data_IF_065337265170
#
_entry.id   IF_065337265170
#
_cell.length_a   1.000
_cell.length_b   1.000
_cell.length_c   1.000
_cell.angle_alpha   90.00
_cell.angle_beta   90.00
_cell.angle_gamma   90.00
#
_symmetry.space_group_name_H-M   'P 1'
#
loop_
_entity.id
_entity.type
_entity.pdbx_description
1 polymer ?
#
# COMPACT_ATOMS: atom_id res chain seq x y z
N UNK A 1 4.03 -11.54 24.85
CA UNK A 1 4.54 -10.86 23.85
C UNK A 1 3.95 -11.23 22.45
N UNK A 2 4.14 -12.40 21.44
CA UNK A 2 3.97 -13.05 20.43
C UNK A 2 1.99 -12.65 20.29
N UNK A 3 1.31 -13.56 21.18
CA UNK A 3 -0.25 -13.43 21.34
C UNK A 3 -0.94 -11.79 21.01
N UNK A 4 -0.22 -10.63 21.79
CA UNK A 4 -0.78 -9.37 21.60
C UNK A 4 -0.34 -8.75 20.57
N UNK A 5 0.95 -9.07 19.60
CA UNK A 5 1.06 -8.76 18.57
C UNK A 5 0.30 -9.36 17.38
N UNK A 6 0.15 -10.65 17.50
CA UNK A 6 -1.66 -10.83 16.61
C UNK A 6 -2.22 -10.16 16.59
N UNK A 7 -2.97 -9.99 17.96
CA UNK A 7 -4.40 -9.55 18.53
C UNK A 7 -4.53 -8.17 17.89
N UNK A 8 -3.14 -7.39 17.88
CA UNK A 8 -3.08 -5.56 17.39
C UNK A 8 -3.07 -6.07 16.01
N UNK A 9 -2.69 -6.85 15.25
CA UNK A 9 -2.34 -6.88 13.78
C UNK A 9 -3.92 -7.47 13.25
N UNK A 10 -4.80 -8.12 14.25
CA UNK A 10 -5.76 -8.94 14.14
C UNK A 10 -6.80 -8.13 13.46
N UNK A 11 -6.60 -6.95 14.98
CA UNK A 11 -7.60 -5.82 15.26
C UNK A 11 -7.40 -4.66 14.31
N UNK A 12 -6.15 -4.63 13.59
CA UNK A 12 -5.50 -3.27 12.56
C UNK A 12 -6.22 -3.76 11.04
N UNK A 13 -6.27 -4.96 10.98
CA UNK A 13 -6.44 -6.11 9.88
C UNK A 13 -8.05 -5.41 9.58
N UNK A 14 -8.95 -6.21 10.37
CA UNK A 14 -10.02 -6.28 10.56
C UNK A 14 -10.80 -4.32 9.99
N UNK A 15 -9.93 -3.72 10.51
CA UNK A 15 -10.48 -2.12 10.33
C UNK A 15 -9.83 -1.85 8.88
N UNK A 16 -9.04 -2.29 8.46
CA UNK A 16 -9.03 -1.83 6.49
C UNK A 16 -9.83 -3.02 6.06
N UNK A 17 -10.23 -4.39 6.42
CA UNK A 17 -11.18 -4.75 5.35
C UNK A 17 -12.52 -4.54 5.49
N UNK A 18 -13.07 -3.94 6.49
CA UNK A 18 -14.55 -3.37 6.82
C UNK A 18 -14.45 -2.24 6.27
N UNK A 19 -13.81 -1.37 6.41
CA UNK A 19 -13.76 0.11 5.78
C UNK A 19 -13.13 0.34 4.29
N UNK A 20 -12.09 -0.14 4.05
CA UNK A 20 -11.22 0.00 2.97
C UNK A 20 -11.31 -1.50 1.88
N UNK A 21 -11.72 -2.17 1.96
CA UNK A 21 -12.28 -3.51 1.44
C UNK A 21 -10.79 -4.52 0.88
N UNK A 22 -10.34 -3.83 1.70
CA UNK A 22 -8.86 -4.77 2.08
C UNK A 22 -9.35 -6.45 1.61
N UNK A 23 -8.47 -7.52 1.23
CA UNK A 23 -8.90 -8.63 0.90
C UNK A 23 -7.66 -9.22 0.66
N UNK A 24 -7.79 -10.91 0.78
CA UNK A 24 -6.59 -11.97 0.24
C UNK A 24 -6.60 -11.78 -0.72
N UNK A 25 -5.85 -12.33 -1.55
CA UNK A 25 -4.15 -12.54 -1.10
C UNK A 25 -3.53 -11.10 -0.48
N UNK A 26 -3.33 -10.79 0.48
CA UNK A 26 -2.73 -9.56 1.08
C UNK A 26 -1.72 -9.20 0.18
N UNK A 27 -1.62 -8.01 -0.50
CA UNK A 27 -0.44 -7.55 -1.86
C UNK A 27 0.32 -6.52 -0.92
N UNK A 28 1.39 -6.74 -0.77
CA UNK A 28 2.27 -6.29 -0.04
C UNK A 28 3.59 -5.79 -0.99
N UNK A 29 3.24 -4.28 -1.37
CA UNK A 29 4.33 -3.70 -1.89
C UNK A 29 5.93 -3.38 -0.76
N UNK A 30 6.82 -4.01 -1.07
CA UNK A 30 8.21 -3.94 -0.34
C UNK A 30 9.64 -2.77 -1.63
N UNK A 31 9.34 -1.90 -0.65
CA UNK A 31 10.61 -1.04 -1.33
C UNK A 31 12.49 -1.77 -0.54
N UNK A 32 13.64 -1.10 -1.65
CA UNK A 32 15.06 -1.83 -0.87
C UNK A 32 14.66 -1.61 0.85
N UNK A 33 14.44 -1.00 1.56
CA UNK A 33 14.79 -0.52 2.73
C UNK A 33 14.09 -1.30 3.74
N UNK A 34 13.26 -1.83 3.38
CA UNK A 34 12.35 -2.92 4.44
C UNK A 34 13.31 -4.21 4.03
N UNK A 35 13.46 -5.00 2.17
CA UNK A 35 14.37 -6.01 1.97
C UNK A 35 15.60 -6.28 2.85
N UNK A 36 15.98 -4.90 2.92
CA UNK A 36 17.57 -4.86 3.55
C UNK A 36 17.40 -4.76 5.00
N UNK A 37 16.53 -4.42 5.73
CA UNK A 37 16.25 -4.50 7.26
C UNK A 37 15.49 -6.30 7.96
N UNK A 38 14.94 -6.94 6.59
CA UNK A 38 14.45 -8.28 6.67
C UNK A 38 15.85 -8.96 6.62
N UNK A 39 16.64 -8.80 5.48
CA UNK A 39 17.65 -9.54 5.21
C UNK A 39 18.29 -9.25 6.83
N UNK A 40 19.08 -8.02 7.47
CA UNK A 40 19.86 -8.12 8.34
C UNK A 40 18.97 -8.62 9.53
N UNK A 41 17.50 -8.69 9.60
CA UNK A 41 17.10 -9.72 10.65
C UNK A 41 16.61 -10.85 10.49
N UNK A 42 17.42 -11.65 9.70
CA UNK A 42 17.02 -13.06 9.24
C UNK A 42 15.61 -13.03 8.91
N UNK A 43 14.96 -12.23 8.14
CA UNK A 43 13.48 -12.25 8.36
C UNK A 43 13.12 -13.48 7.44
N UNK A 44 12.28 -14.35 7.04
CA UNK A 44 12.06 -14.59 5.87
C UNK A 44 10.71 -14.52 5.56
N UNK A 45 10.15 -13.69 4.78
CA UNK A 45 8.99 -12.93 4.36
C UNK A 45 8.13 -13.63 4.33
N UNK A 46 8.46 -14.86 3.24
CA UNK A 46 6.93 -15.40 2.65
C UNK A 46 6.25 -16.37 3.39
N UNK A 47 7.03 -16.73 4.62
CA UNK A 47 6.97 -17.73 5.55
C UNK A 47 5.91 -16.82 6.77
N UNK A 48 6.39 -15.64 7.01
CA UNK A 48 6.58 -15.31 8.26
C UNK A 48 5.26 -13.86 8.23
N UNK A 49 5.23 -13.57 7.49
CA UNK A 49 3.99 -12.30 6.61
C UNK A 49 2.47 -13.57 6.34
N UNK A 50 2.49 -14.56 6.28
CA UNK A 50 1.41 -15.42 6.00
C UNK A 50 0.58 -15.85 7.72
N UNK A 51 1.54 -16.08 8.28
CA UNK A 51 1.41 -16.58 9.84
C UNK A 51 1.16 -15.55 10.13
N UNK A 52 1.80 -13.75 10.35
CA UNK A 52 1.32 -12.68 11.29
C UNK A 52 0.01 -12.23 10.95
N UNK A 53 0.18 -12.30 9.86
CA UNK A 53 -1.20 -11.39 8.65
C UNK A 53 -2.45 -12.64 9.04
N UNK A 54 -2.34 -13.64 9.32
CA UNK A 54 -3.39 -14.72 9.40
C UNK A 54 -3.98 -14.85 7.95
N UNK A 55 -3.79 -14.89 7.08
CA UNK A 55 -4.03 -14.62 5.85
C UNK A 55 -2.95 -15.19 4.71
N UNK A 56 -3.42 -15.75 3.06
CA UNK A 56 -2.45 -15.32 2.18
C UNK A 56 -1.97 -14.09 1.81
N UNK A 57 -0.74 -14.03 1.33
CA UNK A 57 -0.11 -12.93 1.05
C UNK A 57 0.65 -13.23 -0.11
N UNK A 58 0.98 -11.81 -0.55
CA UNK A 58 1.58 -11.42 -2.02
C UNK A 58 2.37 -10.65 -1.97
N UNK A 59 3.62 -11.28 -2.12
CA UNK A 59 4.88 -10.08 -1.99
C UNK A 59 5.09 -9.54 -3.07
N UNK A 60 4.87 -7.85 -3.25
CA UNK A 60 5.23 -7.43 -4.61
C UNK A 60 5.83 -6.04 -4.66
N UNK A 61 6.81 -5.69 -5.78
CA UNK A 61 7.23 -5.04 -5.72
C UNK A 61 7.69 -4.37 -7.09
N UNK A 62 8.22 -3.10 -7.47
CA UNK A 62 7.70 -2.49 -8.87
C UNK A 62 9.32 -1.76 -9.55
N UNK A 63 9.00 -1.91 -10.94
CA UNK A 63 10.55 -2.18 -11.61
C UNK A 63 10.83 -0.96 -11.12
N UNK A 64 10.48 0.18 -10.76
CA UNK A 64 11.33 1.59 -10.22
C UNK A 64 12.37 0.94 -8.97
N UNK A 65 11.50 0.50 -8.36
CA UNK A 65 12.10 -0.38 -6.96
C UNK A 65 13.66 -1.27 -7.43
N UNK A 66 13.20 -1.54 -8.03
CA UNK A 66 14.13 -2.86 -8.60
C UNK A 66 15.86 -1.91 -9.49
N UNK A 67 15.06 -1.11 -10.08
CA UNK A 67 16.20 0.04 -11.03
C UNK A 67 16.95 0.82 -9.53
N UNK A 68 16.28 1.43 -8.74
CA UNK A 68 16.69 1.58 -7.74
C UNK A 68 18.06 0.90 -7.26
N UNK A 69 17.61 -0.07 -6.56
CA UNK A 69 18.37 -1.16 -5.55
C UNK A 69 19.53 -1.48 -6.52
N UNK A 70 19.48 -1.35 -8.18
CA UNK A 70 20.50 -1.75 -9.32
C UNK A 70 21.39 -0.66 -8.92
N UNK A 71 20.97 0.35 -9.30
CA UNK A 71 21.63 1.97 -9.03
C UNK A 71 22.62 2.07 -8.07
N UNK A 72 22.27 1.33 -6.57
CA UNK A 72 22.66 1.55 -5.51
C UNK A 72 24.08 0.08 -5.12
N UNK A 73 24.05 -0.78 -6.32
CA UNK A 73 25.27 -1.21 -6.16
C UNK A 73 25.35 -2.49 -4.88
N UNK A 74 26.45 -2.73 -4.55
CA UNK A 74 26.93 -3.93 -4.25
C UNK A 74 26.61 -3.91 -2.29
N UNK A 75 26.60 -3.15 -2.10
CA UNK A 75 26.21 -2.77 -0.27
C UNK A 75 24.32 -3.35 -0.73
N UNK A 76 23.33 -2.75 -1.77
CA UNK A 76 22.03 -3.56 -1.32
C UNK A 76 21.90 -4.65 -2.32
N UNK A 77 22.80 -5.50 -2.28
CA UNK A 77 22.86 -6.89 -3.52
C UNK A 77 21.79 -7.66 -3.10
N UNK A 78 22.02 -7.83 -1.37
CA UNK A 78 20.88 -8.97 -0.77
C UNK A 78 19.77 -8.57 -0.90
N UNK A 79 19.45 -7.20 -0.46
CA UNK A 79 17.74 -6.69 -0.89
C UNK A 79 17.58 -7.00 -2.20
N UNK A 80 18.03 -6.52 -3.04
CA UNK A 80 17.83 -6.50 -4.83
C UNK A 80 17.07 -8.09 -4.56
N UNK A 81 18.06 -9.26 -4.31
CA UNK A 81 17.66 -10.45 -4.48
C UNK A 81 16.28 -10.96 -3.88
N UNK A 82 16.10 -10.27 -2.68
CA UNK A 82 14.88 -10.63 -2.23
C UNK A 82 13.53 -9.67 -2.94
N UNK A 83 13.86 -8.68 -3.18
CA UNK A 83 12.84 -7.78 -4.13
C UNK A 83 12.71 -8.23 -5.45
N UNK A 84 13.86 -9.34 -6.17
CA UNK A 84 13.62 -9.95 -7.93
C UNK A 84 12.73 -11.24 -7.46
N UNK A 85 12.88 -11.45 -6.13
CA UNK A 85 12.08 -12.95 -6.16
C UNK A 85 10.13 -12.77 -6.08
N UNK A 86 10.15 -11.09 -5.69
CA UNK A 86 8.71 -10.78 -5.29
C UNK A 86 7.48 -10.53 -6.68
N UNK A 87 6.59 -10.62 -7.02
CA UNK A 87 5.74 -10.28 -7.75
C UNK A 87 6.17 -8.82 -8.14
N UNK A 88 6.31 -8.59 -9.47
CA UNK A 88 6.91 -7.25 -10.28
C UNK A 88 5.29 -6.85 -10.99
N UNK A 89 5.04 -5.56 -9.82
CA UNK A 89 4.00 -4.79 -10.27
C UNK A 89 4.29 -3.61 -11.52
N UNK A 90 3.29 -3.63 -11.98
CA UNK A 90 3.34 -2.69 -13.29
C UNK A 90 3.00 -0.75 -12.65
N UNK A 91 3.88 -0.11 -12.52
CA UNK A 91 3.92 1.35 -12.45
C UNK A 91 3.72 1.99 -13.67
N UNK A 92 3.10 3.72 -13.23
CA UNK A 92 2.98 4.43 -14.29
C UNK A 92 4.23 4.88 -14.75
N UNK A 93 5.74 4.61 -14.53
CA UNK A 93 6.86 5.19 -14.76
C UNK A 93 7.70 4.07 -15.47
N UNK A 94 6.84 3.79 -16.45
CA UNK A 94 7.56 3.04 -18.03
C UNK A 94 8.33 3.65 -18.31
N UNK A 95 8.72 4.89 -18.47
CA UNK A 95 9.63 5.46 -19.70
C UNK A 95 11.07 6.16 -18.76
N UNK A 96 10.21 6.66 -17.66
CA UNK A 96 11.38 7.77 -16.80
C UNK A 96 11.47 7.07 -15.37
N UNK A 97 11.92 6.15 -15.29
CA UNK A 97 11.82 5.48 -13.51
C UNK A 97 12.16 6.61 -12.73
N UNK A 98 11.60 6.28 -11.28
CA UNK A 98 11.70 7.44 -10.15
C UNK A 98 12.20 7.14 -8.84
N UNK A 99 12.51 7.40 -8.22
CA UNK A 99 12.63 6.44 -6.65
C UNK A 99 11.60 5.57 -6.30
N UNK A 100 12.22 4.57 -5.69
CA UNK A 100 11.38 3.61 -5.35
C UNK A 100 10.20 4.23 -4.22
N UNK A 101 10.39 4.95 -3.36
CA UNK A 101 9.50 5.99 -2.70
C UNK A 101 8.50 6.81 -3.44
N UNK A 102 8.79 7.19 -4.32
CA UNK A 102 7.57 7.91 -5.51
C UNK A 102 7.21 7.02 -6.02
N UNK A 103 7.70 6.24 -6.31
CA UNK A 103 7.21 5.28 -7.28
C UNK A 103 5.75 4.35 -6.78
N UNK A 104 6.33 3.82 -4.96
CA UNK A 104 5.15 3.23 -3.96
C UNK A 104 4.35 4.06 -3.50
N UNK A 105 4.02 5.48 -3.10
CA UNK A 105 3.37 6.33 -3.22
C UNK A 105 2.60 6.92 -4.35
N UNK A 106 2.61 6.57 -5.92
CA UNK A 106 1.68 6.68 -6.80
C UNK A 106 1.43 5.69 -7.03
N UNK A 107 1.57 3.87 -6.80
CA UNK A 107 0.82 3.25 -6.71
C UNK A 107 -0.53 2.87 -5.41
N UNK A 108 -0.44 3.87 -4.87
CA UNK A 108 -1.25 3.85 -3.58
C UNK A 108 -2.26 5.11 -3.37
N UNK A 109 -1.87 6.24 -5.02
CA UNK A 109 -2.68 7.15 -4.87
C UNK A 109 -3.98 6.70 -5.39
N UNK A 110 -5.13 7.70 -5.46
CA UNK A 110 -6.38 7.97 -5.79
C UNK A 110 -7.37 6.52 -5.21
N UNK A 111 -6.63 7.18 -3.72
CA UNK A 111 -7.28 6.01 -2.29
C UNK A 111 -7.33 4.79 -2.49
N UNK A 112 -5.55 4.14 -3.18
CA UNK A 112 -5.44 3.04 -2.87
C UNK A 112 -6.32 1.85 -3.65
N UNK A 113 -7.01 2.05 -5.25
CA UNK A 113 -7.72 1.20 -5.79
C UNK A 113 -7.14 -0.13 -5.87
N UNK A 114 -6.24 -0.77 -5.70
CA UNK A 114 -5.34 -2.13 -5.67
C UNK A 114 -5.22 -3.13 -3.85
N UNK A 115 -5.81 -1.96 -3.18
CA UNK A 115 -5.58 -1.95 -1.79
C UNK A 115 -4.75 -2.87 -1.43
N UNK A 116 -3.08 -1.74 -2.01
CA UNK A 116 -1.99 -2.29 -1.63
C UNK A 116 -1.56 -2.08 0.01
N UNK A 117 -0.72 -2.97 0.57
CA UNK A 117 -0.04 -2.76 1.95
C UNK A 117 1.19 -2.01 1.58
N UNK A 118 1.79 -1.20 2.09
CA UNK A 118 2.97 -0.69 1.76
C UNK A 118 4.30 -0.67 2.86
N UNK A 119 5.49 -1.62 2.81
CA UNK A 119 6.02 -2.40 3.78
C UNK A 119 7.37 -1.41 3.16
N UNK A 120 8.14 -0.78 4.38
CA UNK A 120 9.39 0.58 4.26
C UNK A 120 10.06 0.73 5.18
N UNK A 121 11.06 1.02 5.50
CA UNK A 121 11.94 1.47 6.76
C UNK A 121 11.96 3.10 6.11
N UNK A 122 12.11 3.45 5.29
CA UNK A 122 12.42 5.14 5.01
C UNK A 122 10.90 5.76 6.06
N UNK A 123 11.25 6.61 6.82
CA UNK A 123 10.34 7.18 7.49
C UNK A 123 9.70 8.65 6.39
N UNK A 124 10.48 8.93 5.64
CA UNK A 124 10.03 10.26 4.93
C UNK A 124 8.95 9.34 3.80
N UNK A 125 8.66 7.97 3.10
CA UNK A 125 7.63 7.33 2.37
C UNK A 125 6.57 6.81 3.62
N UNK A 126 6.77 6.62 4.98
CA UNK A 126 6.04 6.11 5.80
C UNK A 126 5.38 7.39 6.34
N UNK A 127 5.76 8.67 6.15
CA UNK A 127 5.08 9.71 6.97
C UNK A 127 3.95 9.83 6.01
N UNK A 128 4.54 10.08 4.43
CA UNK A 128 3.63 10.36 3.01
C UNK A 128 2.34 9.39 2.75
N UNK A 129 2.76 8.24 3.21
CA UNK A 129 1.46 6.88 3.61
C UNK A 129 0.82 6.96 4.26
N UNK A 130 1.45 7.47 5.59
CA UNK A 130 -0.12 8.03 6.78
C UNK A 130 -0.66 8.99 6.15
N UNK A 131 -0.46 9.88 6.02
CA UNK A 131 -1.37 11.06 5.16
C UNK A 131 -2.56 10.75 3.87
N UNK A 132 -2.28 9.45 3.41
CA UNK A 132 -3.22 8.62 3.05
C UNK A 132 -3.65 7.96 3.43
N UNK A 133 -5.36 8.14 3.59
CA UNK A 133 -6.12 7.25 4.00
C UNK A 133 -6.47 6.16 3.66
N UNK A 134 -6.73 5.10 4.35
CA UNK A 134 -6.86 3.33 3.64
C UNK A 134 -5.64 3.16 3.53
N UNK A 135 -4.45 3.40 3.53
CA UNK A 135 -2.74 2.85 3.44
C UNK A 135 -3.02 1.99 4.56
N UNK A 136 -2.19 0.73 4.79
CA UNK A 136 -1.92 0.05 5.65
C UNK A 136 -0.28 -0.02 5.29
N UNK A 137 0.27 0.20 6.45
CA UNK A 137 1.53 0.30 6.25
C UNK A 137 2.46 -0.97 7.43
N UNK A 138 3.36 -1.52 7.05
CA UNK A 138 4.13 -1.89 7.60
C UNK A 138 5.24 -2.01 7.59
N UNK A 139 6.14 -2.12 8.68
CA UNK A 139 8.05 -1.87 8.92
C UNK A 139 8.55 -2.91 9.82
N UNK A 140 9.88 -2.67 10.02
CA UNK A 140 10.53 -3.68 10.55
C UNK A 140 10.62 -3.27 12.31
N UNK A 141 10.33 -3.61 12.83
CA UNK A 141 11.34 -3.32 14.46
C UNK A 141 11.75 -4.62 14.99
N UNK A 142 13.19 -4.14 15.18
CA UNK A 142 14.08 -5.04 15.81
C UNK A 142 14.21 -6.18 14.72
N UNK A 143 14.23 -7.42 14.92
CA UNK A 143 13.50 -8.79 13.84
C UNK A 143 12.28 -8.73 14.10
N UNK A 144 11.28 -8.29 13.74
CA UNK A 144 9.98 -8.43 14.20
C UNK A 144 8.80 -7.50 13.46
N UNK A 145 8.16 -7.78 12.27
CA UNK A 145 7.39 -7.04 11.36
C UNK A 145 6.64 -6.95 12.41
N UNK A 146 5.62 -5.76 12.00
CA UNK A 146 4.75 -4.77 12.31
C UNK A 146 3.93 -3.94 11.28
N UNK A 147 2.78 -4.41 11.48
CA UNK A 147 1.32 -3.59 10.76
C UNK A 147 1.18 -2.72 11.58
N UNK A 148 1.05 -1.80 11.48
CA UNK A 148 1.13 -0.09 11.69
C UNK A 148 -0.75 0.09 12.07
N UNK A 149 -0.79 0.78 13.85
CA UNK A 149 -2.41 1.17 13.75
C UNK A 149 -3.02 1.90 12.79
N UNK A 150 -4.52 2.18 12.23
CA UNK A 150 -4.80 2.99 11.31
C UNK A 150 -4.03 4.42 11.55
N UNK A 151 -4.10 4.97 10.67
CA UNK A 151 -3.58 6.38 10.65
C UNK A 151 -4.42 7.29 11.15
N UNK A 152 -4.24 8.32 12.38
CA UNK A 152 -5.15 9.46 12.27
C UNK A 152 -5.70 10.29 11.65
N UNK A 153 -5.27 10.27 10.32
CA UNK A 153 -6.29 10.72 9.14
C UNK A 153 -7.11 9.27 8.23
N UNK A 154 -6.85 8.27 8.26
CA UNK A 154 -7.41 7.13 8.18
C UNK A 154 -8.87 7.17 9.06
N UNK A 155 -8.46 7.01 10.08
CA UNK A 155 -9.86 7.50 11.28
C UNK A 155 -10.45 7.79 10.83
N UNK A 156 -9.74 9.63 10.86
CA UNK A 156 -10.68 10.72 10.52
C UNK A 156 -11.74 10.28 9.23
N UNK A 157 -11.28 9.92 8.26
CA UNK A 157 -11.60 9.31 7.06
C UNK A 157 -12.78 8.61 7.43
N UNK A 158 -13.45 7.46 8.34
CA UNK A 158 -13.96 6.72 8.39
C UNK A 158 -14.99 7.00 9.20
N UNK A 159 -14.33 8.17 10.07
CA UNK A 159 -15.81 9.19 10.86
C UNK A 159 -16.71 10.24 9.89
N UNK A 160 -16.06 10.37 8.75
CA UNK A 160 -16.59 11.17 8.15
C UNK A 160 -17.63 10.45 7.46
N UNK A 161 -17.00 9.27 6.64
CA UNK A 161 -17.94 8.54 5.79
C UNK A 161 -18.84 8.16 6.50
N UNK A 162 -18.75 8.08 8.28
CA UNK A 162 -19.93 7.15 8.75
C UNK A 162 -21.04 8.06 9.24
N UNK A 163 -20.17 9.72 9.49
CA UNK A 163 -21.33 10.81 9.65
C UNK A 163 -21.79 11.72 8.60
N UNK A 164 -21.98 10.48 6.81
CA UNK A 164 -22.37 11.04 5.63
C UNK A 164 -22.02 12.37 5.24
N UNK A 165 -20.69 13.14 5.90
CA UNK A 165 -19.48 14.32 5.59
C UNK A 165 -19.25 13.73 4.35
N UNK A 166 -18.68 12.42 4.05
CA UNK A 166 -17.70 11.88 3.36
C UNK A 166 -18.60 10.87 2.44
N UNK A 167 -18.48 10.87 0.69
CA UNK A 167 -19.14 9.39 -0.18
C UNK A 167 -17.86 8.52 -0.10
N UNK A 168 -18.58 7.32 0.20
CA UNK A 168 -17.60 6.24 0.12
C UNK A 168 -17.31 6.14 -1.00
N UNK A 169 -15.67 5.10 -1.53
CA UNK A 169 -15.15 4.90 -2.54
C UNK A 169 -16.50 3.65 -2.96
N UNK A 170 -17.30 3.29 -2.82
CA UNK A 170 -18.10 2.50 -3.44
C UNK A 170 -19.39 3.75 -4.00
N UNK A 171 -19.85 4.15 -2.97
CA UNK A 171 -20.85 5.17 -3.04
C UNK A 171 -20.91 6.34 -4.60
N UNK A 172 -19.42 6.65 -4.27
CA UNK A 172 -18.78 7.24 -5.65
C UNK A 172 -19.07 6.59 -7.19
N UNK A 173 -18.68 5.24 -6.75
CA UNK A 173 -18.69 4.35 -8.07
C UNK A 173 -20.47 4.62 -8.59
N UNK A 174 -20.87 4.01 -7.30
CA UNK A 174 -22.62 4.00 -7.83
C UNK A 174 -23.09 5.04 -8.52
N UNK A 175 -22.84 6.33 -7.60
CA UNK A 175 -23.19 7.92 -8.19
C UNK A 175 -22.79 7.83 -9.68
N UNK A 176 -21.77 7.30 -9.99
CA UNK A 176 -20.93 7.66 -11.45
C UNK A 176 -22.00 6.31 -12.36
N UNK A 177 -21.78 5.54 -11.64
CA UNK A 177 -23.18 4.40 -12.88
C UNK A 177 -23.99 5.14 -12.93
N UNK A 178 -24.84 5.30 -11.90
CA UNK A 178 -26.32 6.20 -12.13
C UNK A 178 -26.16 7.53 -13.05
N UNK A 179 -25.04 7.95 -12.50
CA UNK A 179 -25.15 9.61 -13.69
C UNK A 179 -24.56 9.36 -15.26
N UNK A 180 -24.21 8.27 -15.29
CA UNK A 180 -23.74 7.62 -17.00
C UNK A 180 -25.51 7.35 -17.53
N UNK A 181 -25.92 6.20 -16.75
CA UNK A 181 -27.46 5.53 -16.94
C UNK A 181 -28.43 6.97 -17.36
N UNK A 182 -28.38 8.02 -16.45
CA UNK A 182 -29.31 8.94 -16.59
C UNK A 182 -28.76 10.47 -17.79
N UNK A 183 -27.61 9.93 -18.36
CA UNK A 183 -26.93 10.49 -19.48
C UNK A 183 -26.72 12.31 -18.99
N UNK A 184 -26.14 12.24 -17.10
CA UNK A 184 -25.78 13.33 -16.87
C UNK A 184 -24.02 13.71 -16.46
N UNK A 185 -23.35 12.84 -17.74
CA UNK A 185 -22.33 13.15 -17.79
C UNK A 185 -21.90 13.87 -18.99
N UNK A 186 -21.28 15.38 -18.23
CA UNK A 186 -21.30 16.35 -19.24
C UNK A 186 -19.68 15.64 -20.00
N UNK A 187 -19.70 15.94 -21.16
CA UNK A 187 -18.89 16.00 -22.08
C UNK A 187 -18.07 17.13 -22.44
N UNK A 188 -16.50 17.12 -21.26
CA UNK A 188 -15.38 18.37 -21.70
C UNK A 188 -15.33 18.77 -22.19
N UNK A 189 -15.70 17.91 -24.01
CA UNK A 189 -15.30 19.04 -25.14
C UNK A 189 -16.13 19.58 -25.49
N UNK A 190 -17.33 20.10 -25.19
CA UNK A 190 -18.28 21.22 -25.34
C UNK A 190 -17.57 22.57 -24.59
N UNK A 191 -17.03 22.27 -23.52
CA UNK A 191 -16.66 23.40 -22.87
C UNK A 191 -15.12 24.34 -23.37
N UNK A 192 -14.66 23.77 -24.70
CA UNK A 192 -14.05 24.66 -24.67
C UNK A 192 -14.09 25.60 -25.99
N UNK A 193 -15.01 25.63 -26.30
CA UNK A 193 -16.08 26.40 -27.88
C UNK A 193 -16.75 27.47 -27.07
N UNK A 194 -16.09 28.67 -26.06
CA UNK A 194 -16.48 29.76 -25.98
C UNK A 194 -15.83 30.89 -25.58
#
# INVERSE_FOLDING_TARGET
MKITRQKHAKKHLGFFRNNFGVREPYQILLDGTFCQAALRGRIQLREQLPRYLMGETQLCTTRCVLKELETLGKDLYGAKLIAQKCQVRNCPHFKNAVSGSECLLAMVEEGNPHHYFVATQDQNLSMKVKKKPGVPLMFIIQNTIVLDKPSPKTVAFVKAVESGQLVSVHEKQSIKQLKEEQGLVKNQEQRRRK
#
